data_IF_322153438626
#
_entry.id   IF_322153438626
#
_cell.length_a   1.000
_cell.length_b   1.000
_cell.length_c   1.000
_cell.angle_alpha   90.00
_cell.angle_beta   90.00
_cell.angle_gamma   90.00
#
_symmetry.space_group_name_H-M   'P 1'
#
loop_
_entity.id
_entity.type
_entity.pdbx_description
1 polymer ?
#
# COMPACT_ATOMS: atom_id res chain seq x y z
N UNK A 1 25.69 3.41 -2.46
CA UNK A 1 24.95 3.88 -2.54
C UNK A 1 24.19 4.67 -3.93
N UNK A 2 25.52 4.82 -4.86
CA UNK A 2 25.21 4.95 -6.46
C UNK A 2 24.48 4.30 -6.91
N UNK A 3 24.55 2.85 -7.04
CA UNK A 3 24.00 1.80 -7.46
C UNK A 3 22.49 1.35 -7.05
N UNK A 4 22.00 2.04 -6.15
CA UNK A 4 20.10 2.05 -5.81
C UNK A 4 19.83 3.50 -6.67
N UNK A 5 20.52 4.61 -6.99
CA UNK A 5 19.70 5.81 -7.62
C UNK A 5 19.68 5.66 -9.23
N UNK A 6 21.03 4.87 -9.65
CA UNK A 6 21.08 4.46 -10.96
C UNK A 6 20.09 3.20 -11.74
N UNK A 7 19.43 2.33 -10.64
CA UNK A 7 19.17 1.17 -11.07
C UNK A 7 18.01 1.10 -11.60
N UNK A 8 17.94 0.41 -12.78
CA UNK A 8 16.70 0.10 -13.19
C UNK A 8 15.27 -0.64 -12.53
N UNK A 9 14.46 0.02 -12.72
CA UNK A 9 12.78 -0.31 -11.80
C UNK A 9 11.75 -0.84 -12.92
N UNK A 10 11.99 -0.75 -14.21
CA UNK A 10 11.00 -1.37 -14.71
C UNK A 10 10.16 -2.94 -14.46
N UNK A 11 10.87 -3.75 -13.79
CA UNK A 11 9.76 -4.98 -13.29
C UNK A 11 8.90 -4.81 -12.78
N UNK A 12 8.71 -4.23 -11.36
CA UNK A 12 8.07 -4.12 -9.71
C UNK A 12 6.99 -3.16 -10.48
N UNK A 13 6.79 -2.38 -10.99
CA UNK A 13 5.55 -1.93 -11.45
C UNK A 13 4.53 -3.21 -12.31
N UNK A 14 4.73 -3.24 -12.62
CA UNK A 14 3.91 -4.16 -13.85
C UNK A 14 3.34 -5.60 -12.56
N UNK A 15 4.04 -6.23 -11.72
CA UNK A 15 3.86 -7.28 -10.33
C UNK A 15 3.00 -6.19 -9.64
N UNK A 16 3.59 -5.41 -9.58
CA UNK A 16 2.21 -3.97 -8.28
C UNK A 16 1.09 -4.26 -8.81
N UNK A 17 0.88 -3.32 -10.36
CA UNK A 17 -0.34 -3.82 -10.76
C UNK A 17 -1.25 -4.98 -10.12
N UNK A 18 -0.45 -6.04 -10.61
CA UNK A 18 -1.49 -7.39 -10.34
C UNK A 18 -1.71 -7.64 -8.87
N UNK A 19 -0.54 -7.42 -8.08
CA UNK A 19 -1.08 -7.41 -6.98
C UNK A 19 -2.11 -6.36 -6.20
N UNK A 20 -1.76 -5.09 -5.95
CA UNK A 20 -2.60 -4.21 -5.88
C UNK A 20 -4.11 -4.19 -6.54
N UNK A 21 -4.28 -4.29 -7.92
CA UNK A 21 -5.31 -4.62 -8.51
C UNK A 21 -6.35 -5.56 -7.76
N UNK A 22 -5.94 -7.06 -7.33
CA UNK A 22 -6.38 -8.40 -6.87
C UNK A 22 -6.81 -7.76 -4.90
N UNK A 23 -5.93 -6.66 -4.67
CA UNK A 23 -6.14 -6.07 -3.11
C UNK A 23 -7.54 -5.42 -3.24
N UNK A 24 -7.62 -4.43 -4.60
CA UNK A 24 -8.90 -3.46 -4.76
C UNK A 24 -9.61 -4.17 -5.21
N UNK A 25 -9.68 -5.42 -5.95
CA UNK A 25 -10.92 -6.16 -6.04
C UNK A 25 -11.45 -7.20 -5.37
N UNK A 26 -10.81 -7.54 -3.95
CA UNK A 26 -11.18 -8.21 -3.02
C UNK A 26 -12.00 -6.98 -1.58
N UNK A 27 -11.25 -6.00 -1.60
CA UNK A 27 -12.10 -4.48 -1.02
C UNK A 27 -13.32 -4.41 -1.46
N UNK A 28 -13.35 -4.30 -2.95
CA UNK A 28 -14.78 -3.46 -3.89
C UNK A 28 -15.38 -4.90 -3.42
N UNK A 29 -15.30 -5.95 -3.23
CA UNK A 29 -16.15 -6.93 -3.20
C UNK A 29 -16.72 -7.14 -1.25
N UNK A 30 -16.13 -6.61 -0.41
CA UNK A 30 -16.41 -5.69 0.96
C UNK A 30 -17.09 -4.77 1.02
N UNK A 31 -16.52 -3.97 0.29
CA UNK A 31 -17.53 -2.67 -0.17
C UNK A 31 -18.74 -2.58 -0.65
N UNK A 32 -19.32 -4.22 -1.23
CA UNK A 32 -20.26 -3.95 -2.18
C UNK A 32 -20.98 -4.74 -1.29
N UNK A 33 -21.01 -5.85 0.03
CA UNK A 33 -21.29 -6.40 0.77
C UNK A 33 -21.72 -5.25 1.40
N UNK A 34 -21.08 -4.46 2.07
CA UNK A 34 -21.21 -3.13 2.97
C UNK A 34 -22.07 -1.77 2.22
N UNK A 35 -22.33 -1.92 1.34
CA UNK A 35 -22.53 -0.60 1.00
C UNK A 35 -24.03 -0.42 1.27
N UNK A 36 -25.00 -1.31 1.45
CA UNK A 36 -26.38 -0.38 2.14
C UNK A 36 -26.08 -0.27 3.52
N UNK A 37 -25.35 -0.43 3.81
CA UNK A 37 -25.10 0.47 5.24
C UNK A 37 -23.72 1.56 5.38
N UNK A 38 -22.97 1.95 4.57
CA UNK A 38 -22.43 2.79 4.77
C UNK A 38 -22.89 4.13 3.50
N UNK A 39 -23.51 3.58 2.24
CA UNK A 39 -23.98 4.43 1.26
C UNK A 39 -25.55 4.82 1.98
N UNK A 40 -26.16 4.47 2.86
CA UNK A 40 -27.48 4.63 3.14
C UNK A 40 -27.48 6.23 4.01
N UNK A 41 -27.72 6.38 3.23
CA UNK A 41 -28.20 7.86 4.35
C UNK A 41 -28.44 8.37 5.31
N UNK A 42 -29.90 7.29 6.15
CA UNK A 42 -30.39 7.47 6.85
C UNK A 42 -29.44 6.90 8.10
N UNK A 43 -27.88 6.12 7.79
CA UNK A 43 -27.49 5.37 8.57
C UNK A 43 -25.55 6.00 8.35
N UNK A 44 -26.00 6.49 7.48
CA UNK A 44 -24.18 7.40 7.48
C UNK A 44 -24.51 9.24 6.96
N UNK A 45 -24.99 9.70 7.74
CA UNK A 45 -25.19 11.31 8.37
C UNK A 45 -23.51 12.23 7.48
N UNK A 46 -22.86 11.76 6.94
CA UNK A 46 -21.89 12.29 6.77
C UNK A 46 -21.18 11.83 5.27
N UNK A 47 -22.51 11.22 4.14
CA UNK A 47 -22.17 11.49 2.95
C UNK A 47 -22.68 12.43 2.05
N UNK A 48 -21.58 12.26 1.71
CA UNK A 48 -21.73 13.82 0.19
C UNK A 48 -22.58 13.77 -0.49
N UNK A 49 -23.10 15.38 -0.13
CA UNK A 49 -24.38 15.72 -1.13
C UNK A 49 -23.93 16.48 -2.41
N UNK A 50 -22.89 16.17 -3.03
CA UNK A 50 -22.83 17.13 -3.93
C UNK A 50 -23.84 15.66 -5.28
N UNK A 51 -23.80 16.67 -6.46
CA UNK A 51 -24.31 16.00 -7.31
C UNK A 51 -23.44 14.33 -8.01
N UNK A 52 -22.76 14.54 -8.01
CA UNK A 52 -21.55 13.44 -8.24
C UNK A 52 -21.93 11.99 -7.01
N UNK A 53 -21.96 12.49 -6.02
CA UNK A 53 -21.79 11.46 -4.84
C UNK A 53 -23.36 10.87 -4.64
N UNK A 54 -24.57 11.74 -4.77
CA UNK A 54 -25.28 12.01 -4.87
C UNK A 54 -25.94 11.08 -5.78
N UNK A 55 -25.62 10.87 -7.15
CA UNK A 55 -26.00 9.64 -8.31
C UNK A 55 -25.31 8.96 -7.99
N UNK A 56 -24.08 8.26 -7.69
CA UNK A 56 -23.06 7.05 -7.05
C UNK A 56 -23.89 6.60 -5.93
N UNK A 57 -24.24 7.51 -5.17
CA UNK A 57 -24.90 6.53 -3.96
C UNK A 57 -26.39 5.92 -4.54
N UNK A 58 -27.32 6.46 -5.10
CA UNK A 58 -28.04 6.00 -5.90
C UNK A 58 -28.01 4.89 -6.80
N UNK A 59 -27.07 4.73 -7.52
CA UNK A 59 -26.41 3.89 -8.35
C UNK A 59 -25.27 3.10 -8.11
N UNK A 60 -25.29 2.80 -6.88
CA UNK A 60 -24.00 2.03 -6.22
C UNK A 60 -24.06 1.08 -7.00
N UNK A 61 -24.78 -0.17 -7.32
CA UNK A 61 -24.85 -1.44 -7.53
C UNK A 61 -23.89 -1.50 -9.23
N UNK A 62 -24.44 -0.39 -9.98
CA UNK A 62 -23.58 -0.14 -11.16
C UNK A 62 -22.29 0.48 -11.15
N UNK A 63 -22.07 1.73 -10.01
CA UNK A 63 -20.72 2.14 -10.44
C UNK A 63 -19.88 0.65 -9.55
N UNK A 64 -20.23 -0.11 -9.02
CA UNK A 64 -19.74 -1.60 -8.31
C UNK A 64 -19.05 -2.36 -9.09
N UNK A 65 -20.13 -2.47 -10.34
CA UNK A 65 -19.93 -3.35 -11.64
C UNK A 65 -18.76 -3.02 -12.46
N UNK A 66 -19.05 -1.30 -12.67
CA UNK A 66 -17.89 -0.88 -13.02
C UNK A 66 -16.44 -0.81 -13.19
N UNK A 67 -16.64 -0.07 -11.58
CA UNK A 67 -15.26 -0.49 -11.24
C UNK A 67 -14.61 -1.95 -11.17
N UNK A 68 -15.19 -2.70 -10.73
CA UNK A 68 -15.01 -3.99 -10.80
C UNK A 68 -13.99 -4.50 -11.87
N UNK A 69 -15.05 -3.97 -13.29
CA UNK A 69 -14.92 -3.93 -14.86
C UNK A 69 -13.46 -3.45 -14.66
N UNK A 70 -13.24 -2.11 -15.19
CA UNK A 70 -12.26 -1.33 -14.78
C UNK A 70 -10.86 -2.24 -13.83
N UNK A 71 -11.05 -2.71 -12.87
CA UNK A 71 -9.87 -3.48 -12.15
C UNK A 71 -9.66 -4.58 -12.60
N UNK A 72 -10.10 -5.08 -13.14
CA UNK A 72 -10.23 -6.85 -14.03
C UNK A 72 -9.13 -6.21 -15.14
N UNK A 73 -9.47 -5.13 -16.23
CA UNK A 73 -8.84 -4.56 -17.19
C UNK A 73 -7.65 -3.98 -17.14
N UNK A 74 -7.46 -3.49 -15.76
CA UNK A 74 -6.13 -3.32 -14.75
C UNK A 74 -5.35 -4.67 -14.60
N UNK A 75 -5.67 -5.33 -14.05
CA UNK A 75 -5.07 -6.34 -13.77
C UNK A 75 -4.80 -7.09 -15.06
N UNK A 76 -5.66 -7.17 -16.32
CA UNK A 76 -5.29 -8.02 -17.48
C UNK A 76 -4.02 -7.07 -18.16
N UNK A 77 -4.13 -5.83 -17.70
CA UNK A 77 -2.99 -5.00 -18.46
C UNK A 77 -3.33 -4.28 -19.95
N UNK A 78 -5.07 -4.10 -20.06
CA UNK A 78 -5.66 -4.06 -21.30
C UNK A 78 -5.64 -2.06 -21.26
N UNK A 79 -6.00 -1.55 -22.28
CA UNK A 79 -5.83 -0.48 -22.16
C UNK A 79 -5.14 1.16 -21.69
N UNK A 80 -4.07 0.46 -20.99
CA UNK A 80 -2.25 0.79 -20.43
C UNK A 80 -2.82 2.43 -19.46
N UNK A 81 -2.15 3.20 -19.57
CA UNK A 81 -2.19 4.48 -18.64
C UNK A 81 -3.88 4.79 -18.56
N UNK A 82 -4.15 4.60 -19.86
CA UNK A 82 -5.63 5.57 -19.37
C UNK A 82 -6.69 4.41 -18.22
N UNK A 83 -6.19 2.48 -18.60
CA UNK A 83 -6.96 2.29 -17.33
C UNK A 83 -6.70 2.48 -16.25
N UNK A 84 -5.37 2.82 -15.56
CA UNK A 84 -4.51 3.55 -14.10
C UNK A 84 -5.46 4.34 -13.99
N UNK A 85 -5.51 5.51 -14.98
CA UNK A 85 -6.73 6.87 -14.68
C UNK A 85 -7.61 6.37 -14.07
N UNK A 86 -8.52 5.89 -15.02
CA UNK A 86 -9.79 5.03 -14.64
C UNK A 86 -9.84 4.52 -13.39
N UNK A 87 -9.29 3.77 -12.62
CA UNK A 87 -9.05 3.17 -11.73
C UNK A 87 -8.40 3.94 -10.04
N UNK A 88 -7.86 4.91 -10.78
CA UNK A 88 -7.63 6.29 -9.45
C UNK A 88 -8.70 6.89 -9.42
N UNK A 89 -9.54 7.29 -10.75
CA UNK A 89 -10.98 8.09 -10.60
C UNK A 89 -11.86 7.43 -9.81
N UNK A 90 -12.27 6.10 -9.85
CA UNK A 90 -13.07 5.09 -8.96
C UNK A 90 -12.33 5.14 -8.18
N UNK A 91 -11.42 5.09 -7.81
CA UNK A 91 -10.93 5.14 -6.09
C UNK A 91 -11.12 6.51 -5.61
N UNK A 92 -11.15 7.36 -6.03
CA UNK A 92 -11.15 8.31 -5.86
C UNK A 92 -12.81 8.54 -4.99
N UNK A 93 -13.71 8.15 -6.26
CA UNK A 93 -15.31 8.70 -5.92
C UNK A 93 -15.16 7.97 -4.35
N UNK A 94 -14.57 6.49 -4.10
CA UNK A 94 -15.28 5.16 -3.08
C UNK A 94 -14.60 6.34 -2.06
N UNK A 95 -12.98 6.85 -2.04
CA UNK A 95 -12.45 7.36 -1.49
C UNK A 95 -13.00 8.54 -0.56
N UNK A 96 -14.01 9.54 -1.42
CA UNK A 96 -14.83 10.32 -0.99
C UNK A 96 -15.90 9.65 -0.39
N UNK A 97 -16.72 8.86 -0.85
CA UNK A 97 -17.72 8.25 -0.54
C UNK A 97 -17.65 7.10 0.91
N UNK A 98 -16.64 6.96 1.13
CA UNK A 98 -16.03 6.60 2.67
C UNK A 98 -14.79 6.81 3.33
N UNK A 99 -15.43 8.33 3.28
CA UNK A 99 -14.30 9.19 3.82
C UNK A 99 -14.05 9.00 5.62
N UNK A 100 -14.90 8.17 6.25
CA UNK A 100 -15.22 7.96 7.61
C UNK A 100 -14.22 6.47 8.10
N UNK A 101 -14.09 5.65 6.97
CA UNK A 101 -13.51 4.72 7.07
C UNK A 101 -12.39 4.52 6.34
N UNK A 102 -11.71 5.55 6.31
CA UNK A 102 -10.52 5.98 4.97
C UNK A 102 -9.06 5.41 6.42
N UNK A 103 -8.35 4.62 6.33
CA UNK A 103 -7.17 4.28 6.74
C UNK A 103 -5.91 5.16 6.56
N UNK A 104 -4.88 5.06 7.11
CA UNK A 104 -3.78 5.64 6.46
C UNK A 104 -3.30 4.83 4.97
N UNK A 105 -3.64 3.58 5.23
CA UNK A 105 -3.56 2.80 3.37
C UNK A 105 -3.64 3.41 2.89
N UNK A 106 -5.25 3.74 2.50
CA UNK A 106 -6.12 4.94 1.16
C UNK A 106 -5.31 5.52 1.17
N UNK A 107 -5.18 6.46 2.48
CA UNK A 107 -4.31 7.74 1.56
C UNK A 107 -2.69 7.34 1.36
N UNK A 108 -1.76 6.45 1.51
CA UNK A 108 -0.84 5.35 0.80
C UNK A 108 -1.42 5.50 -0.48
N UNK A 109 -2.30 4.53 -1.12
CA UNK A 109 -2.70 4.22 -2.07
C UNK A 109 -3.29 5.12 -2.97
N UNK A 110 -3.78 6.52 -2.68
CA UNK A 110 -4.25 7.37 -3.20
C UNK A 110 -3.26 8.17 -4.26
N UNK A 111 -2.51 8.43 -3.38
CA UNK A 111 -0.97 9.14 -4.41
C UNK A 111 -0.47 8.12 -4.88
N UNK A 112 -0.36 6.91 -4.62
CA UNK A 112 0.43 5.92 -5.39
C UNK A 112 -0.51 5.33 -6.60
N UNK A 113 -1.24 5.49 -6.80
CA UNK A 113 -2.58 5.37 -7.61
C UNK A 113 -2.88 6.69 -8.70
N UNK A 114 -2.42 7.66 -8.36
CA UNK A 114 -2.30 8.56 -8.66
C UNK A 114 -0.68 9.03 -9.80
N UNK A 115 0.03 8.15 -8.87
CA UNK A 115 1.73 8.09 -9.91
C UNK A 115 1.82 6.81 -10.31
N UNK A 116 0.96 6.24 -10.55
CA UNK A 116 0.57 5.01 -11.62
C UNK A 116 0.32 5.06 -12.52
N UNK A 117 -0.84 6.35 -13.00
CA UNK A 117 -1.63 6.75 -14.23
C UNK A 117 -0.26 7.18 -15.03
N UNK A 118 0.75 7.60 -14.27
CA UNK A 118 2.15 7.92 -15.79
C UNK A 118 3.04 6.62 -15.50
N UNK A 119 3.10 5.48 -14.57
CA UNK A 119 3.90 4.35 -14.54
C UNK A 119 3.83 3.19 -15.67
N UNK A 120 5.23 3.09 -16.61
CA UNK A 120 4.37 1.80 -17.46
C UNK A 120 4.81 0.75 -16.90
N UNK A 121 3.57 0.50 -16.01
CA UNK A 121 3.40 -0.94 -15.55
C UNK A 121 2.92 -1.83 -16.74
N UNK A 122 2.96 -1.55 -17.36
CA UNK A 122 2.17 -2.72 -18.67
C UNK A 122 3.33 -3.40 -19.75
N UNK A 123 4.82 -3.57 -19.04
CA UNK A 123 5.83 -3.94 -19.94
C UNK A 123 5.77 -5.41 -19.80
N UNK A 124 5.21 -5.99 -18.50
CA UNK A 124 5.23 -6.89 -18.15
C UNK A 124 4.28 -7.48 -17.61
N UNK A 125 3.46 -9.10 -17.56
CA UNK A 125 2.44 -9.58 -17.08
C UNK A 125 0.86 -8.58 -17.40
N UNK A 126 1.11 -8.26 -18.89
CA UNK A 126 -0.04 -7.52 -19.48
C UNK A 126 -0.31 -7.95 -20.99
N UNK A 127 -1.53 -8.17 -21.17
CA UNK A 127 -1.95 -8.45 -22.78
C UNK A 127 -1.45 -7.52 -23.99
N UNK A 128 -1.86 -6.31 -23.27
CA UNK A 128 -1.30 -5.08 -24.06
C UNK A 128 -0.01 -4.48 -23.73
N UNK A 129 1.41 -5.11 -24.15
CA UNK A 129 2.63 -4.90 -23.75
C UNK A 129 2.99 -3.88 -24.24
N UNK A 130 3.52 -2.55 -23.46
CA UNK A 130 4.03 -1.83 -23.90
C UNK A 130 6.06 -2.47 -24.52
N UNK A 131 5.94 -1.42 -25.72
CA UNK A 131 7.46 -2.00 -26.07
C UNK A 131 8.08 -1.12 -26.58
N UNK A 132 9.13 -0.76 -26.91
CA UNK A 132 10.20 0.06 -26.71
C UNK A 132 10.67 0.71 -25.66
N UNK A 133 12.07 1.85 -26.06
CA UNK A 133 12.40 2.99 -24.56
C UNK A 133 11.26 3.00 -23.17
N UNK A 134 12.23 2.73 -22.43
CA UNK A 134 11.30 3.19 -21.29
C UNK A 134 11.12 4.38 -20.91
N UNK A 135 9.80 4.92 -20.70
CA UNK A 135 9.79 6.55 -20.36
C UNK A 135 10.02 6.96 -19.99
N UNK A 136 10.59 8.35 -19.39
CA UNK A 136 11.27 9.12 -18.58
C UNK A 136 10.14 9.75 -17.32
N UNK A 137 8.55 9.86 -17.88
CA UNK A 137 7.86 10.07 -16.79
C UNK A 137 7.78 8.85 -16.18
N UNK A 138 7.57 7.63 -16.65
CA UNK A 138 7.42 6.67 -15.83
C UNK A 138 8.93 6.36 -14.47
N UNK A 139 10.35 7.00 -14.91
CA UNK A 139 10.61 6.66 -14.04
C UNK A 139 10.98 7.80 -13.31
N UNK A 140 10.33 8.91 -13.19
CA UNK A 140 9.87 10.49 -12.30
C UNK A 140 8.85 9.49 -11.86
N UNK A 141 7.55 8.97 -11.63
CA UNK A 141 6.39 8.07 -11.19
C UNK A 141 7.26 7.32 -10.35
N UNK A 142 8.09 6.12 -11.19
CA UNK A 142 8.45 5.22 -9.95
C UNK A 142 9.07 5.84 -8.54
N UNK A 143 9.72 7.14 -9.02
CA UNK A 143 10.85 7.97 -7.83
C UNK A 143 9.86 8.50 -7.08
N UNK A 144 8.43 9.20 -7.56
CA UNK A 144 7.38 9.63 -6.75
C UNK A 144 6.85 8.74 -5.76
N UNK A 145 6.43 7.37 -5.97
CA UNK A 145 6.16 6.63 -5.04
C UNK A 145 7.59 5.99 -4.15
N UNK A 146 9.00 5.85 -4.44
CA UNK A 146 9.89 5.74 -3.44
C UNK A 146 10.00 6.58 -2.66
N UNK A 147 10.10 8.28 -2.94
CA UNK A 147 10.21 9.21 -2.24
C UNK A 147 8.65 9.39 -0.89
N UNK A 148 7.41 9.01 -1.89
CA UNK A 148 6.55 9.27 -0.60
C UNK A 148 6.20 8.23 0.31
N UNK A 149 7.18 6.66 0.18
CA UNK A 149 7.46 5.88 0.56
C UNK A 149 8.51 6.45 1.92
N UNK A 150 9.33 7.21 1.83
CA UNK A 150 10.70 7.81 2.73
C UNK A 150 9.66 9.09 3.49
N UNK A 151 9.13 9.83 2.74
CA UNK A 151 8.75 10.90 3.60
C UNK A 151 7.11 10.12 4.70
N UNK A 152 6.84 9.05 4.24
CA UNK A 152 5.99 8.36 5.34
C UNK A 152 7.02 7.76 6.56
N UNK A 153 7.89 6.94 6.31
CA UNK A 153 8.42 6.57 7.15
C UNK A 153 9.39 7.78 8.12
N UNK A 154 9.85 8.89 7.44
CA UNK A 154 10.40 9.79 8.48
C UNK A 154 9.66 11.12 9.03
N UNK A 155 8.17 11.30 8.35
CA UNK A 155 7.28 11.90 9.27
C UNK A 155 6.82 10.77 10.19
N UNK A 156 6.17 10.01 10.21
CA UNK A 156 5.88 8.93 11.39
C UNK A 156 6.60 8.64 12.53
N UNK A 157 8.14 8.74 11.90
CA UNK A 157 9.12 8.61 12.57
C UNK A 157 9.19 9.85 13.79
N UNK A 158 9.67 10.99 13.08
CA UNK A 158 9.42 12.48 13.89
C UNK A 158 8.03 12.70 14.79
N UNK A 159 7.36 12.32 13.90
CA UNK A 159 6.25 12.43 14.97
C UNK A 159 5.63 11.80 15.77
N UNK A 160 5.81 10.29 16.18
CA UNK A 160 5.99 9.09 16.93
C UNK A 160 7.74 9.65 18.00
N UNK A 161 8.52 9.74 17.58
CA UNK A 161 9.41 11.24 18.39
C UNK A 161 9.54 12.63 19.35
N UNK A 162 8.07 12.53 18.76
CA UNK A 162 8.07 13.94 19.64
C UNK A 162 6.71 13.85 20.25
N UNK A 163 5.83 12.74 19.98
CA UNK A 163 4.69 12.02 21.01
C UNK A 163 4.62 11.66 22.35
N UNK A 164 4.49 12.07 23.40
CA UNK A 164 4.29 11.14 24.62
C UNK A 164 3.85 10.37 25.07
N UNK A 165 3.02 9.91 24.63
CA UNK A 165 2.64 7.90 24.14
C UNK A 165 3.46 7.43 23.95
N UNK A 166 4.06 7.79 22.89
CA UNK A 166 5.45 7.25 22.21
C UNK A 166 6.45 6.67 23.49
N UNK A 167 6.97 8.44 23.29
CA UNK A 167 7.67 7.95 24.96
C UNK A 167 7.69 7.25 26.07
N UNK A 168 6.57 7.10 26.63
CA UNK A 168 6.01 6.61 27.45
C UNK A 168 5.84 4.96 27.43
N UNK A 169 5.70 4.69 26.17
CA UNK A 169 5.22 2.80 26.50
C UNK A 169 3.76 2.48 25.89
N UNK A 170 3.33 3.76 26.22
CA UNK A 170 1.59 3.81 26.27
C UNK A 170 1.15 3.75 24.89
N UNK A 171 1.42 4.26 23.76
CA UNK A 171 1.03 3.80 22.42
C UNK A 171 1.08 2.45 21.97
N UNK A 172 2.02 1.49 22.29
CA UNK A 172 1.77 0.19 21.77
C UNK A 172 0.60 -0.67 22.65
N UNK A 173 1.10 -0.44 23.93
CA UNK A 173 -0.25 -0.57 25.16
C UNK A 173 -1.25 -0.97 24.70
N UNK A 174 -1.55 0.75 24.73
CA UNK A 174 -3.35 0.74 24.01
C UNK A 174 -3.32 0.43 22.58
N UNK A 175 -2.62 0.31 21.80
CA UNK A 175 -2.61 0.11 20.57
C UNK A 175 -3.04 -1.62 20.43
N UNK A 176 -2.72 -2.18 21.07
CA UNK A 176 -3.24 -3.66 21.86
C UNK A 176 -4.58 -3.86 22.11
N UNK A 177 -4.36 -2.93 23.51
CA UNK A 177 -5.48 -3.64 24.27
C UNK A 177 -7.13 -2.81 24.41
N UNK A 178 -6.82 -1.87 23.23
CA UNK A 178 -8.31 -1.65 22.31
C UNK A 178 -8.94 -3.10 21.86
N UNK A 179 -8.49 -4.13 21.81
CA UNK A 179 -9.42 -5.48 20.95
C UNK A 179 -9.40 -6.33 22.43
N UNK A 180 -10.61 -6.98 22.39
CA UNK A 180 -11.10 -8.16 23.54
C UNK A 180 -10.34 -9.11 23.69
N UNK A 181 -9.88 -9.45 22.61
CA UNK A 181 -9.21 -10.67 22.72
C UNK A 181 -7.45 -10.34 23.17
N UNK A 182 -7.23 -9.17 22.91
CA UNK A 182 -5.81 -8.88 23.89
C UNK A 182 -5.34 -9.70 25.32
N UNK A 183 -5.92 -10.08 26.24
CA UNK A 183 -5.48 -10.75 27.38
C UNK A 183 -5.21 -12.00 27.24
N UNK A 184 -6.04 -12.52 26.02
CA UNK A 184 -5.71 -13.84 25.75
C UNK A 184 -4.37 -13.97 24.71
N UNK A 185 -3.86 -12.97 24.36
CA UNK A 185 -2.82 -12.91 23.00
C UNK A 185 -1.59 -13.45 23.86
N UNK A 186 -0.57 -14.00 22.81
CA UNK A 186 0.77 -13.91 23.15
C UNK A 186 1.31 -13.07 23.21
N UNK A 187 1.06 -11.56 22.56
CA UNK A 187 1.44 -10.25 23.30
C UNK A 187 1.33 -9.72 24.22
N UNK A 188 0.32 -10.51 25.18
CA UNK A 188 -0.28 -9.36 26.37
C UNK A 188 1.01 -9.87 27.41
N UNK A 189 1.22 -10.45 28.11
CA UNK A 189 2.63 -10.56 28.70
C UNK A 189 4.09 -9.40 28.12
N UNK A 190 4.44 -9.24 26.97
CA UNK A 190 4.95 -8.30 26.62
C UNK A 190 4.79 -6.89 26.84
N UNK A 191 3.46 -6.88 26.32
CA UNK A 191 3.16 -5.10 26.03
C UNK A 191 2.50 -5.11 27.23
N UNK A 192 1.60 -5.68 28.61
CA UNK A 192 1.19 -5.13 29.15
C UNK A 192 2.42 -4.86 30.60
N UNK A 193 3.60 -5.21 30.37
CA UNK A 193 4.95 -4.78 31.14
C UNK A 193 5.16 -3.42 30.65
N UNK A 194 5.30 -2.58 31.06
CA UNK A 194 6.11 -0.72 31.18
C UNK A 194 7.61 -1.19 30.41
N UNK A 195 8.17 -2.08 31.05
CA UNK A 195 9.53 -1.68 30.42
C UNK A 195 9.45 -2.26 28.81
N UNK A 196 8.91 -3.39 28.84
CA UNK A 196 8.71 -4.26 27.28
C UNK A 196 7.93 -3.43 26.51
N UNK A 197 6.84 -2.52 26.74
CA UNK A 197 6.30 -1.89 25.64
C UNK A 197 7.06 -0.74 25.55
N UNK A 198 7.47 -0.10 26.29
CA UNK A 198 8.38 0.96 26.09
C UNK A 198 10.03 0.86 25.32
N UNK A 199 10.19 0.03 25.59
CA UNK A 199 11.21 -0.62 24.63
C UNK A 199 10.93 -1.10 22.95
N UNK A 200 9.66 -1.76 23.30
CA UNK A 200 8.91 -1.70 21.60
C UNK A 200 8.80 -0.37 21.00
N UNK A 201 8.18 0.42 21.75
CA UNK A 201 8.10 1.62 20.75
C UNK A 201 9.15 2.40 20.64
N UNK A 202 10.13 2.35 21.47
CA UNK A 202 11.29 2.66 21.16
C UNK A 202 12.35 1.93 19.64
N UNK A 203 12.19 0.56 20.08
CA UNK A 203 12.14 0.07 18.93
C UNK A 203 11.84 0.17 17.37
N UNK A 204 10.48 0.89 17.16
CA UNK A 204 9.27 1.03 16.35
C UNK A 204 9.89 2.43 15.72
N UNK A 205 10.51 3.21 16.41
CA UNK A 205 10.38 4.81 16.18
C UNK A 205 12.33 4.66 15.38
N UNK A 206 13.14 3.76 16.22
CA UNK A 206 14.59 3.77 15.88
C UNK A 206 14.16 2.68 14.59
N UNK A 207 13.40 1.93 13.88
CA UNK A 207 13.49 1.25 12.70
C UNK A 207 13.33 2.28 12.01
N UNK A 208 11.89 3.49 11.91
CA UNK A 208 11.45 3.76 11.14
C UNK A 208 12.86 5.19 10.74
N UNK A 209 13.59 5.40 12.08
CA UNK A 209 14.02 6.53 11.79
C UNK A 209 15.64 5.98 10.74
N UNK A 210 15.49 4.75 10.86
CA UNK A 210 16.59 3.84 10.21
C UNK A 210 16.21 3.50 8.92
N UNK A 211 15.30 3.16 8.36
CA UNK A 211 14.58 3.08 7.79
C UNK A 211 15.08 3.39 6.25
N UNK A 212 15.06 4.66 5.72
CA UNK A 212 15.57 5.01 4.52
C UNK A 212 16.99 4.85 4.45
N UNK A 213 18.10 5.48 5.42
CA UNK A 213 19.26 5.01 5.22
C UNK A 213 19.95 3.69 4.91
N UNK A 214 19.34 3.10 5.85
CA UNK A 214 19.87 1.42 5.61
C UNK A 214 18.74 0.96 4.59
N UNK A 215 17.87 1.28 3.66
CA UNK A 215 17.26 0.56 2.50
C UNK A 215 18.07 1.29 1.13
N UNK A 216 18.32 2.71 1.17
CA UNK A 216 19.69 2.82 0.70
C UNK A 216 20.87 2.22 0.54
N UNK A 217 21.00 1.56 1.53
CA UNK A 217 22.55 1.24 1.73
C UNK A 217 22.00 -0.76 1.54
N UNK A 218 22.93 -1.37 0.69
CA UNK A 218 23.11 -2.48 -0.16
C UNK A 218 22.89 -3.63 0.56
N UNK A 219 23.92 -3.65 1.58
CA UNK A 219 24.11 -4.59 3.05
C UNK A 219 23.09 -4.53 3.95
N UNK A 220 22.34 -3.35 4.05
CA UNK A 220 21.36 -3.64 5.49
C UNK A 220 19.98 -3.42 4.64
N UNK A 221 19.73 -2.91 3.15
CA UNK A 221 18.21 -3.21 2.73
C UNK A 221 17.61 -4.45 2.92
N UNK A 222 17.79 -5.67 2.56
CA UNK A 222 17.31 -7.11 2.82
C UNK A 222 16.44 -6.91 4.36
N UNK A 223 17.59 -6.68 5.61
CA UNK A 223 17.21 -7.28 6.63
C UNK A 223 16.27 -5.69 6.90
N UNK A 224 16.64 -4.47 6.80
CA UNK A 224 15.43 -3.41 6.56
C UNK A 224 13.86 -3.95 6.16
N UNK A 225 14.03 -3.79 4.84
CA UNK A 225 12.59 -4.71 4.70
C UNK A 225 11.86 -5.90 4.93
N UNK A 226 12.95 -6.47 5.42
CA UNK A 226 12.11 -7.90 5.90
C UNK A 226 11.62 -7.79 7.68
N UNK A 227 12.37 -6.99 8.16
CA UNK A 227 11.90 -6.62 9.40
C UNK A 227 10.50 -5.58 9.00
N UNK A 228 10.34 -4.37 8.55
CA UNK A 228 9.25 -3.50 8.41
C UNK A 228 8.45 -4.67 7.58
N UNK A 229 8.57 -5.03 7.27
CA UNK A 229 7.08 -6.65 6.83
C UNK A 229 6.73 -7.49 7.73
N UNK A 230 7.93 -7.83 8.53
CA UNK A 230 7.35 -8.72 9.91
C UNK A 230 6.81 -7.75 10.88
N UNK A 231 6.63 -6.15 10.72
CA UNK A 231 6.37 -5.37 11.83
C UNK A 231 4.59 -5.29 11.07
N UNK A 232 4.91 -4.62 9.98
CA UNK A 232 3.23 -4.27 9.41
C UNK A 232 2.62 -6.26 9.32
N UNK A 233 2.83 -7.35 8.71
CA UNK A 233 2.49 -8.45 9.23
C UNK A 233 1.58 -8.78 10.80
N UNK A 234 2.74 -8.47 11.49
CA UNK A 234 2.28 -8.59 13.44
C UNK A 234 1.24 -7.46 13.37
N UNK A 235 1.09 -6.63 12.58
CA UNK A 235 0.07 -5.43 12.99
C UNK A 235 -1.09 -5.86 12.13
N UNK A 236 -1.12 -6.48 10.66
CA UNK A 236 -2.33 -6.96 10.33
C UNK A 236 -3.04 -8.32 10.84
N UNK A 237 -2.11 -9.21 11.53
CA UNK A 237 -2.93 -10.16 12.47
C UNK A 237 -4.03 -9.18 13.79
N UNK A 238 -2.52 -8.85 14.54
CA UNK A 238 -3.56 -8.11 15.48
C UNK A 238 -4.38 -6.90 15.08
N UNK A 239 -4.40 -5.97 13.90
CA UNK A 239 -5.13 -4.97 14.06
C UNK A 239 -6.32 -5.92 13.01
N UNK A 240 -6.18 -6.61 12.48
CA UNK A 240 -7.01 -6.94 11.25
C UNK A 240 -7.16 -5.92 10.24
N UNK A 241 -6.21 -5.00 10.08
CA UNK A 241 -5.82 -4.14 8.71
C UNK A 241 -5.58 -4.72 7.84
N UNK A 242 -5.96 -5.95 7.14
CA UNK A 242 -5.05 -6.38 6.19
C UNK A 242 -5.11 -5.67 4.47
N UNK A 243 -6.15 -4.68 4.38
CA UNK A 243 -5.68 -3.80 2.97
C UNK A 243 -4.52 -2.93 3.16
N UNK A 244 -4.97 -2.51 4.44
CA UNK A 244 -3.82 -1.47 4.43
C UNK A 244 -2.01 -1.78 4.84
N UNK A 245 -1.99 -2.80 5.54
CA UNK A 245 -0.75 -3.35 5.56
C UNK A 245 -0.28 -4.20 5.06
N UNK A 246 -0.63 -4.93 3.46
CA UNK A 246 -0.67 -5.94 2.49
C UNK A 246 -0.24 -4.57 1.47
N UNK A 247 -0.95 -3.84 1.17
CA UNK A 247 -0.74 -2.32 0.56
C UNK A 247 0.46 -1.87 0.94
N UNK A 248 1.00 -1.81 2.16
CA UNK A 248 2.81 -1.24 2.78
C UNK A 248 3.13 -1.85 2.66
N UNK A 249 3.14 -3.19 2.14
CA UNK A 249 4.13 -4.65 2.47
C UNK A 249 4.42 -4.79 0.87
N UNK A 250 4.03 -4.22 0.20
CA UNK A 250 3.70 -4.40 -1.44
C UNK A 250 4.57 -3.13 -1.77
N UNK A 251 4.61 -2.05 -1.38
CA UNK A 251 5.20 -1.02 -1.57
C UNK A 251 6.86 -0.82 -1.72
N UNK A 252 7.04 -2.22 -0.28
CA UNK A 252 8.72 -1.99 -0.19
C UNK A 252 9.20 -2.99 -1.81
N UNK A 253 8.83 -3.25 -2.95
CA UNK A 253 9.34 -4.10 -3.55
C UNK A 253 9.44 -2.88 -4.45
N UNK A 254 9.67 -1.50 -4.45
CA UNK A 254 9.80 -0.29 -4.95
C UNK A 254 11.29 0.01 -4.81
N UNK A 255 11.48 -0.81 -3.53
CA UNK A 255 12.63 -0.47 -3.25
C UNK A 255 13.63 -1.26 -3.37
N UNK A 256 13.46 -2.15 -4.29
CA UNK A 256 13.90 -3.61 -4.63
C UNK A 256 14.50 -2.41 -6.50
N UNK A 257 15.51 -3.31 -6.67
CA UNK A 257 15.85 -2.75 -8.11
C UNK A 257 15.50 -4.22 -9.56
N UNK A 258 16.04 -4.42 -10.65
CA UNK A 258 14.98 -5.21 -11.38
C UNK A 258 16.36 -6.69 -11.25
N UNK A 259 17.53 -6.45 -11.19
CA UNK A 259 18.31 -7.17 -10.62
C UNK A 259 18.25 -8.12 -9.37
N UNK A 260 17.99 -7.72 -8.28
CA UNK A 260 17.29 -7.70 -7.04
C UNK A 260 16.49 -8.81 -6.93
N UNK A 261 15.00 -8.04 -7.46
CA UNK A 261 13.37 -8.72 -8.24
C UNK A 261 14.28 -10.60 -9.12
N UNK A 262 15.17 -9.97 -9.68
CA UNK A 262 15.82 -11.18 -10.57
C UNK A 262 16.37 -12.68 -9.45
N UNK A 263 16.31 -11.89 -9.21
CA UNK A 263 17.67 -13.16 -8.25
C UNK A 263 16.60 -13.36 -7.11
N UNK A 264 15.39 -12.99 -7.15
CA UNK A 264 14.46 -13.48 -5.27
C UNK A 264 13.53 -14.17 -6.48
N UNK A 265 13.31 -14.35 -7.88
CA UNK A 265 12.75 -15.17 -8.87
C UNK A 265 13.10 -16.18 -8.82
N UNK A 266 12.52 -17.62 -8.83
CA UNK A 266 12.55 -18.78 -9.67
C UNK A 266 13.06 -18.52 -11.11
N UNK A 267 13.85 -19.33 -11.15
CA UNK A 267 14.89 -19.46 -12.85
C UNK A 267 13.75 -19.42 -13.75
N UNK A 268 12.68 -20.48 -13.65
CA UNK A 268 11.74 -20.42 -14.66
C UNK A 268 10.46 -19.35 -14.76
N UNK A 269 10.18 -18.84 -13.89
CA UNK A 269 9.28 -17.47 -13.78
C UNK A 269 9.97 -16.85 -14.45
N UNK A 270 11.13 -16.38 -13.93
CA UNK A 270 12.32 -15.36 -14.48
C UNK A 270 12.46 -15.50 -16.36
N UNK A 271 12.04 -16.33 -16.50
CA UNK A 271 12.55 -16.37 -18.02
C UNK A 271 11.21 -16.27 -18.91
N UNK A 272 10.13 -17.05 -18.01
CA UNK A 272 9.43 -17.02 -18.81
C UNK A 272 8.26 -15.49 -18.89
N UNK A 273 8.43 -14.78 -17.67
CA UNK A 273 7.51 -13.80 -17.70
C UNK A 273 8.67 -12.30 -18.02
N UNK A 274 9.42 -12.32 -17.55
CA UNK A 274 10.47 -11.23 -17.49
C UNK A 274 11.98 -11.60 -17.86
N UNK A 275 11.98 -11.53 -19.58
CA UNK A 275 13.33 -11.89 -20.19
C UNK A 275 13.89 -10.90 -19.85
N UNK A 276 15.12 -11.04 -19.88
CA UNK A 276 15.95 -9.88 -20.15
C UNK A 276 15.77 -9.11 -21.39
N UNK A 277 15.89 -7.91 -21.84
CA UNK A 277 15.27 -7.24 -22.84
C UNK A 277 17.07 -7.03 -23.83
#
# INVERSE_FOLDING_TARGET
MKGFFTAERKIFPSVFRVLIGLILLVDLFYMWRSASIFLNPELNSFLPTDKISVFITQNSGLFFLFYGLILILFILGLFRNLISFLVFCCYLILFHLSYQFVTWGDIILKFTLLFFVFADSFRYLSLNRTKGKFPFISVLAVWSIILHIFMVYLNNAFFKLADHHWQQGIAVYYSFAQYAQFPDSIFHWPVSNSFFSKSIDYFIILQQLLFVPFVIWKRTRYFMLILAAVIHLTMMVQFGLWKFELAVVLHYGFLLNDEELRRLMPTKIRQKYFPAD
#
